data_IF_640038580534
#
_entry.id   IF_640038580534
#
_cell.length_a   1.000
_cell.length_b   1.000
_cell.length_c   1.000
_cell.angle_alpha   90.00
_cell.angle_beta   90.00
_cell.angle_gamma   90.00
#
_symmetry.space_group_name_H-M   'P 1'
#
loop_
_entity.id
_entity.type
_entity.pdbx_description
1 polymer ?
#
# COMPACT_ATOMS: atom_id res chain seq x y z
N UNK A 1 8.76 11.26 5.97
CA UNK A 1 8.15 9.69 5.00
C UNK A 1 9.24 8.90 5.70
N UNK A 2 8.49 7.70 6.29
CA UNK A 2 9.35 6.86 6.81
C UNK A 2 9.29 5.50 5.43
N UNK A 3 10.21 4.26 4.89
CA UNK A 3 10.37 3.43 3.88
C UNK A 3 11.30 2.55 4.67
N UNK A 4 9.99 1.29 4.81
CA UNK A 4 10.70 -0.20 4.79
C UNK A 4 11.17 -0.92 4.13
N UNK A 5 11.86 -1.32 4.15
CA UNK A 5 13.14 -2.10 3.21
C UNK A 5 13.13 -3.39 3.65
N UNK A 6 12.93 -4.48 2.92
CA UNK A 6 13.65 -5.84 3.54
C UNK A 6 12.75 -6.87 2.47
N UNK A 7 13.44 -7.86 2.62
CA UNK A 7 12.63 -9.50 1.67
C UNK A 7 11.07 -9.36 2.18
N UNK A 8 10.88 -10.35 0.84
CA UNK A 8 9.70 -11.06 0.95
C UNK A 8 9.00 -11.50 2.25
N UNK A 9 7.87 -11.48 2.99
CA UNK A 9 7.46 -12.00 3.87
C UNK A 9 8.18 -11.50 5.29
N UNK A 10 9.13 -10.19 5.27
CA UNK A 10 9.40 -9.86 6.46
C UNK A 10 9.25 -9.28 7.25
N UNK A 11 7.67 -8.98 7.09
CA UNK A 11 6.58 -8.82 8.56
C UNK A 11 6.44 -6.96 8.37
N UNK A 12 7.18 -6.46 7.23
CA UNK A 12 6.79 -4.80 6.37
C UNK A 12 5.74 -4.73 6.77
N UNK A 13 4.42 -5.14 6.24
CA UNK A 13 3.24 -4.89 6.04
C UNK A 13 2.41 -4.78 7.73
N UNK A 14 2.95 -5.68 8.37
CA UNK A 14 2.60 -5.77 10.17
C UNK A 14 3.14 -4.63 10.59
N UNK A 15 4.31 -4.11 10.80
CA UNK A 15 5.07 -3.00 11.16
C UNK A 15 4.55 -2.05 10.57
N UNK A 16 4.26 -1.60 9.41
CA UNK A 16 3.10 -0.59 8.62
C UNK A 16 1.74 -0.21 9.69
N UNK A 17 1.36 -1.39 9.79
CA UNK A 17 -0.27 -1.42 10.46
C UNK A 17 0.02 -1.05 11.98
N UNK A 18 0.89 -1.54 12.67
CA UNK A 18 1.07 -0.82 13.96
C UNK A 18 1.50 0.28 13.79
N UNK A 19 2.56 0.69 13.33
CA UNK A 19 2.58 2.21 13.01
C UNK A 19 1.54 3.36 12.42
N UNK A 20 1.10 3.09 11.83
CA UNK A 20 -0.31 3.60 11.01
C UNK A 20 -1.48 3.33 12.36
N UNK A 21 -1.38 2.79 12.79
CA UNK A 21 -2.69 2.29 14.81
C UNK A 21 -2.01 3.40 15.64
N UNK A 22 -0.75 2.97 15.80
CA UNK A 22 0.18 3.78 17.20
C UNK A 22 0.47 5.09 17.31
N UNK A 23 0.74 5.42 16.18
CA UNK A 23 1.34 6.78 15.67
C UNK A 23 0.75 7.89 14.46
N UNK A 24 -0.97 7.04 14.43
CA UNK A 24 -1.43 7.85 13.78
C UNK A 24 -0.91 8.02 12.21
N UNK A 25 -0.26 7.27 11.82
CA UNK A 25 0.70 7.55 10.36
C UNK A 25 -0.39 7.20 9.63
N UNK A 26 0.15 8.09 8.30
CA UNK A 26 -0.62 7.45 6.97
C UNK A 26 0.20 6.57 6.29
N UNK A 27 -0.47 5.75 5.45
CA UNK A 27 0.17 4.75 4.48
C UNK A 27 0.33 5.50 2.87
N UNK A 28 1.25 5.63 2.29
CA UNK A 28 1.34 6.08 0.93
C UNK A 28 0.48 5.04 -0.11
N UNK A 29 -0.59 5.42 -0.93
CA UNK A 29 -1.43 4.65 -1.35
C UNK A 29 -0.29 4.86 -2.73
N UNK A 30 -0.18 3.54 -3.51
CA UNK A 30 0.49 3.74 -4.42
C UNK A 30 -0.25 3.22 -5.88
N UNK A 31 -0.32 3.95 -7.06
CA UNK A 31 -0.51 3.40 -8.45
C UNK A 31 -0.10 2.36 -8.67
N UNK A 32 -1.13 1.56 -9.50
CA UNK A 32 -0.92 0.04 -10.44
C UNK A 32 -1.62 0.29 -11.50
N UNK A 33 -1.19 -0.17 -12.33
CA UNK A 33 -2.19 -0.45 -13.74
C UNK A 33 -2.56 -1.89 -13.82
N UNK A 34 -2.21 -2.98 -12.83
CA UNK A 34 -2.85 -4.12 -12.58
C UNK A 34 -4.46 -3.73 -12.16
N UNK A 35 -5.14 -4.69 -12.66
CA UNK A 35 -6.73 -4.99 -12.25
C UNK A 35 -6.65 -5.19 -10.74
N UNK A 36 -7.58 -4.43 -10.23
CA UNK A 36 -7.95 -4.73 -8.62
C UNK A 36 -8.42 -6.19 -8.60
N UNK A 37 -8.12 -7.18 -7.23
CA UNK A 37 -8.26 -8.38 -6.89
C UNK A 37 -9.30 -8.30 -6.25
N UNK A 38 -10.08 -9.43 -6.06
CA UNK A 38 -11.79 -9.29 -4.74
C UNK A 38 -11.03 -9.41 -3.50
N UNK A 39 -11.74 -8.25 -2.70
CA UNK A 39 -10.82 -7.80 -1.46
C UNK A 39 -10.09 -6.24 -1.31
N UNK A 40 -9.71 -6.34 -2.30
CA UNK A 40 -8.96 -4.93 -2.32
C UNK A 40 -9.96 -3.92 -2.50
N UNK A 41 -9.38 -2.26 -2.39
CA UNK A 41 -9.99 -1.14 -2.51
C UNK A 41 -9.30 -0.06 -3.47
N UNK A 42 -9.92 0.83 -3.94
CA UNK A 42 -9.40 1.60 -5.14
C UNK A 42 -9.12 3.19 -3.82
N UNK A 43 -7.95 3.33 -4.17
CA UNK A 43 -7.78 4.81 -2.72
C UNK A 43 -7.22 4.19 -1.80
N UNK A 44 -7.49 2.99 -1.34
CA UNK A 44 -6.94 2.20 0.18
C UNK A 44 -5.86 1.73 -0.59
N UNK A 45 -5.89 0.47 -0.86
CA UNK A 45 -4.89 -0.50 -1.23
C UNK A 45 -4.25 0.00 -2.82
N UNK A 46 -4.61 0.63 -3.68
CA UNK A 46 -3.70 1.20 -5.08
C UNK A 46 -4.74 2.47 -5.42
N UNK A 47 -4.27 3.28 -6.02
CA UNK A 47 -5.09 3.71 -6.87
C UNK A 47 -4.65 2.86 -8.47
N UNK A 48 -5.79 2.21 -8.68
CA UNK A 48 -5.44 1.26 -9.99
C UNK A 48 -6.06 2.38 -11.32
N UNK A 49 -5.02 2.47 -11.81
CA UNK A 49 -4.80 3.00 -13.40
C UNK A 49 -4.85 2.70 -14.41
N UNK A 50 -6.02 3.29 -15.24
CA UNK A 50 -5.36 2.46 -16.91
C UNK A 50 -4.24 2.70 -17.42
N UNK A 51 -3.43 1.68 -18.62
CA UNK A 51 -2.56 2.18 -18.59
C UNK A 51 -1.61 3.39 -19.43
N UNK A 52 -3.02 3.89 -19.77
CA UNK A 52 -3.10 5.65 -20.40
C UNK A 52 -2.61 6.45 -19.72
N UNK A 53 -3.35 6.04 -18.36
CA UNK A 53 -3.30 6.88 -16.62
C UNK A 53 -2.01 6.98 -16.27
N UNK A 54 -1.06 6.14 -16.39
CA UNK A 54 0.16 5.96 -15.37
C UNK A 54 1.39 5.97 -16.24
#
# INVERSE_FOLDING_TARGET
MLVLIGPSASGKTEIAHYLINKYNMKRVVTCTTRLKRVGEEDGVDYYFLSKEEF
#
